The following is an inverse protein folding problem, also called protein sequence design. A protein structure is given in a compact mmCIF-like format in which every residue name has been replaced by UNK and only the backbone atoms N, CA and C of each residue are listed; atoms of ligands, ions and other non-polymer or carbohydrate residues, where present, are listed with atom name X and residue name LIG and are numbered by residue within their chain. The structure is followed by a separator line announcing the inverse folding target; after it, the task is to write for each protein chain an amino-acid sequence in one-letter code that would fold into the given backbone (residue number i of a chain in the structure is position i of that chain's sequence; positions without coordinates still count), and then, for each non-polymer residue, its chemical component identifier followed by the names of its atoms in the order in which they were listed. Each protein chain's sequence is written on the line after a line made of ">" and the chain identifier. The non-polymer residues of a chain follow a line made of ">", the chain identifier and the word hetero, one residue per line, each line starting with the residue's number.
data_IF_697219606203
#
_entry.id   IF_697219606203
#
_cell.length_a   1.000
_cell.length_b   1.000
_cell.length_c   1.000
_cell.angle_alpha   90.00
_cell.angle_beta   90.00
_cell.angle_gamma   90.00
#
_symmetry.space_group_name_H-M   'P 1'
#
loop_
_entity.id
_entity.type
_entity.pdbx_description
1 polymer ?
#
# COMPACT_ATOMS: atom_id res chain seq x y z
N UNK A 1 10.04 -21.04 8.57
CA UNK A 1 8.89 -20.15 8.19
C UNK A 1 9.13 -20.33 6.67
N UNK A 2 7.13 -20.89 6.27
CA UNK A 2 7.03 -21.55 5.00
C UNK A 2 6.67 -20.05 4.66
N UNK A 3 7.19 -19.63 3.24
CA UNK A 3 6.18 -18.01 2.90
C UNK A 3 5.10 -18.24 2.13
N UNK A 4 4.13 -17.20 2.65
CA UNK A 4 2.99 -16.90 2.41
C UNK A 4 2.96 -16.59 0.87
N UNK A 5 2.03 -17.42 0.36
CA UNK A 5 2.22 -16.82 -1.26
C UNK A 5 1.10 -15.91 -1.47
N UNK A 6 1.74 -14.35 -2.16
CA UNK A 6 0.94 -13.03 -2.21
C UNK A 6 -0.14 -12.52 -2.94
N UNK A 7 -1.32 -12.48 -2.40
CA UNK A 7 -2.42 -12.39 -2.82
C UNK A 7 -3.13 -13.84 -1.98
N UNK A 8 -2.83 -14.69 -1.02
CA UNK A 8 -3.44 -15.66 -0.82
C UNK A 8 -4.52 -15.53 0.16
N UNK A 9 -5.53 -16.21 0.82
CA UNK A 9 -6.07 -15.92 2.07
C UNK A 9 -5.07 -15.72 3.06
N UNK A 10 -4.56 -16.47 3.42
CA UNK A 10 -3.65 -17.13 4.63
C UNK A 10 -2.58 -15.67 5.14
N UNK A 11 -2.13 -14.99 3.16
CA UNK A 11 -1.02 -14.05 3.20
C UNK A 11 -2.22 -12.68 3.69
N UNK A 12 -3.42 -12.41 3.17
CA UNK A 12 -4.22 -11.47 3.44
C UNK A 12 -4.86 -11.44 5.14
N UNK A 13 -4.97 -12.98 5.44
CA UNK A 13 -5.03 -12.67 7.10
C UNK A 13 -4.19 -12.24 8.12
N UNK A 14 -2.71 -12.62 7.42
CA UNK A 14 -1.46 -11.93 8.04
C UNK A 14 -1.00 -10.28 8.15
N UNK A 15 -2.20 -9.38 7.55
CA UNK A 15 -2.01 -7.95 7.24
C UNK A 15 -2.78 -7.62 8.21
N UNK A 16 -2.59 -6.07 8.83
CA UNK A 16 -3.31 -5.96 10.30
C UNK A 16 -3.46 -4.47 9.88
N UNK A 17 -3.04 -3.73 8.55
CA UNK A 17 -2.99 -2.58 8.31
C UNK A 17 -1.73 -2.34 7.53
N UNK A 18 -1.22 -1.11 7.59
CA UNK A 18 0.43 -0.91 6.25
C UNK A 18 1.07 -1.67 7.53
N UNK A 19 1.62 -1.84 6.97
CA UNK A 19 3.51 -2.77 7.42
C UNK A 19 4.31 -1.41 7.20
N UNK A 20 5.50 -1.53 8.18
CA UNK A 20 6.22 -0.43 8.20
C UNK A 20 7.60 -1.01 8.62
N UNK A 21 8.55 -0.35 8.30
CA UNK A 21 10.00 -0.63 8.59
C UNK A 21 10.43 0.46 9.22
N UNK A 22 11.26 0.59 10.53
CA UNK A 22 12.33 1.78 10.86
C UNK A 22 13.14 2.00 9.76
N UNK A 23 13.43 3.20 9.04
CA UNK A 23 14.89 3.26 8.21
C UNK A 23 15.73 3.81 9.29
N UNK A 24 15.82 4.64 10.03
CA UNK A 24 16.69 5.65 11.07
C UNK A 24 15.12 6.29 12.37
N UNK A 25 15.66 7.01 13.08
CA UNK A 25 15.25 7.56 14.21
C UNK A 25 14.22 8.03 13.98
N UNK A 26 14.34 8.92 12.83
CA UNK A 26 13.35 9.93 12.07
C UNK A 26 12.24 9.13 11.08
N UNK A 27 12.60 8.39 10.22
CA UNK A 27 11.77 8.12 9.40
C UNK A 27 11.60 6.47 9.29
N UNK A 28 10.18 5.98 8.85
CA UNK A 28 9.58 5.24 8.22
C UNK A 28 9.54 4.64 7.33
N UNK A 29 9.61 3.46 6.41
CA UNK A 29 9.34 2.75 5.20
C UNK A 29 7.95 2.66 5.51
N UNK A 30 6.53 2.92 4.91
CA UNK A 30 5.54 2.27 5.12
C UNK A 30 4.90 1.91 3.66
N UNK A 31 4.10 0.68 3.99
CA UNK A 31 3.47 -0.08 2.76
C UNK A 31 2.32 -0.54 2.97
N UNK A 32 1.17 0.67 2.11
CA UNK A 32 0.49 0.42 2.16
C UNK A 32 -0.68 -1.11 1.29
N UNK A 33 -1.58 -1.80 1.83
CA UNK A 33 -1.96 -2.40 0.88
C UNK A 33 -2.91 -2.61 0.47
N UNK A 34 -4.25 -3.03 -0.52
CA UNK A 34 -5.47 -2.86 -0.77
C UNK A 34 -5.47 -4.21 -1.89
N UNK A 35 -7.04 -4.61 -1.28
CA UNK A 35 -6.90 -5.94 -1.56
C UNK A 35 -8.47 -5.65 -2.61
N UNK A 36 -7.95 -6.30 -4.13
CA UNK A 36 -9.11 -5.80 -5.51
C UNK A 36 -10.21 -7.00 -5.09
N UNK A 37 -11.18 -6.74 -4.80
CA UNK A 37 -12.37 -7.34 -4.84
C UNK A 37 -12.80 -8.51 -6.22
N UNK A 38 -12.78 -7.42 -7.23
CA UNK A 38 -12.45 -7.91 -8.51
C UNK A 38 -11.49 -8.89 -8.85
N UNK A 39 -10.39 -9.45 -7.67
CA UNK A 39 -9.29 -10.32 -7.86
C UNK A 39 -7.87 -9.60 -9.06
N UNK A 40 -7.14 -10.06 -9.73
CA UNK A 40 -6.13 -10.11 -10.60
C UNK A 40 -6.83 -9.10 -11.91
N UNK A 41 -5.60 -8.97 -12.61
CA UNK A 41 -5.70 -7.56 -13.77
C UNK A 41 -6.59 -8.66 -15.01
N UNK A 42 -6.39 -10.13 -14.96
CA UNK A 42 -7.56 -10.74 -15.81
C UNK A 42 -8.59 -11.04 -15.57
N UNK A 43 -9.01 -10.31 -14.71
CA UNK A 43 -10.84 -10.42 -14.02
C UNK A 43 -11.04 -8.68 -13.97
N UNK A 44 -10.43 -8.13 -12.94
CA UNK A 44 -10.30 -6.45 -12.78
C UNK A 44 -10.20 -5.66 -13.50
N UNK A 45 -11.49 -4.77 -13.61
CA UNK A 45 -11.54 -3.28 -14.37
C UNK A 45 -10.74 -2.21 -14.05
N UNK A 46 -10.51 -2.69 -12.47
CA UNK A 46 -9.96 -1.28 -11.91
C UNK A 46 -8.61 -0.72 -12.83
N UNK A 47 -8.52 0.34 -13.00
CA UNK A 47 -7.33 1.17 -13.74
C UNK A 47 -6.04 1.56 -12.51
N UNK A 48 -6.91 2.31 -11.60
CA UNK A 48 -6.09 3.26 -10.63
C UNK A 48 -6.43 2.92 -9.48
N UNK A 49 -5.75 2.84 -8.48
CA UNK A 49 -6.21 2.88 -6.70
C UNK A 49 -5.00 3.77 -6.22
N UNK A 50 -6.23 5.25 -6.05
CA UNK A 50 -5.04 6.65 -5.57
C UNK A 50 -5.01 6.50 -4.25
N UNK A 51 -3.67 6.68 -3.53
CA UNK A 51 -3.19 7.22 -2.46
C UNK A 51 -3.42 8.35 -1.87
N UNK A 52 -4.38 8.89 -1.33
CA UNK A 52 -4.66 10.09 -1.01
C UNK A 52 -4.60 10.04 0.70
N UNK A 53 -3.51 10.73 1.38
CA UNK A 53 -3.03 10.92 2.51
C UNK A 53 -2.72 12.30 2.83
N UNK A 54 -3.29 12.99 3.70
CA UNK A 54 -3.74 14.42 4.29
C UNK A 54 -2.66 15.16 3.99
N UNK A 55 -1.53 16.16 3.92
CA UNK A 55 -0.37 16.78 3.95
C UNK A 55 0.69 15.76 3.57
N UNK A 56 0.49 14.57 2.13
CA UNK A 56 1.37 13.59 1.94
C UNK A 56 1.05 13.33 0.60
N UNK A 57 0.65 13.34 0.48
CA UNK A 57 0.04 13.24 -1.56
C UNK A 57 -1.00 13.77 -2.11
N UNK A 58 -1.48 14.77 -0.98
CA UNK A 58 -2.54 15.87 -1.46
C UNK A 58 -2.03 17.29 -1.79
N UNK A 59 -3.19 18.09 -2.19
CA UNK A 59 -2.67 19.43 -2.29
C UNK A 59 -1.89 19.91 -1.57
N UNK A 60 -1.25 19.88 -0.40
CA UNK A 60 -0.39 20.61 0.68
C UNK A 60 1.00 20.23 -0.06
N UNK A 61 0.85 19.21 -0.72
CA UNK A 61 2.60 19.08 -1.15
C UNK A 61 3.08 19.19 -2.47
N UNK A 62 1.87 19.78 -3.42
CA UNK A 62 1.63 19.94 -4.67
C UNK A 62 2.13 18.58 -5.71
N UNK A 63 1.85 17.18 -4.57
CA UNK A 63 2.42 16.41 -5.09
C UNK A 63 1.25 15.76 -6.73
N UNK A 64 2.08 15.11 -7.40
CA UNK A 64 1.05 14.52 -8.49
C UNK A 64 0.43 13.58 -7.90
N UNK A 65 -0.66 13.14 -8.28
CA UNK A 65 -1.46 11.89 -7.69
C UNK A 65 -0.35 10.27 -7.77
N UNK A 66 -0.83 9.48 -6.39
CA UNK A 66 -0.11 8.50 -6.52
C UNK A 66 -0.83 7.53 -6.54
N UNK A 67 -0.68 6.57 -7.44
CA UNK A 67 -1.61 4.83 -7.55
C UNK A 67 -0.89 4.61 -6.72
N UNK A 68 -1.18 3.21 -6.22
CA UNK A 68 -0.94 1.69 -6.05
C UNK A 68 -0.59 0.81 -7.34
N UNK A 69 0.64 -0.11 -6.78
CA UNK A 69 0.98 -0.87 -7.63
C UNK A 69 -0.01 -1.79 -8.25
N UNK A 70 -0.33 -3.05 -8.92
CA UNK A 70 -0.63 -4.48 -8.59
C UNK A 70 0.45 -5.09 -8.77
N UNK A 71 0.52 -6.22 -7.68
CA UNK A 71 1.80 -6.86 -7.78
C UNK A 71 0.79 -7.86 -8.92
N UNK A 72 1.83 -8.20 -9.49
CA UNK A 72 1.06 -9.46 -11.44
C UNK A 72 0.52 -10.26 -10.69
N UNK A 73 -0.09 -10.47 -11.67
CA UNK A 73 -1.34 -12.18 -11.32
C UNK A 73 -1.93 -12.00 -10.09
N UNK A 74 -2.07 -11.44 -9.09
CA UNK A 74 -2.56 -11.11 -7.88
C UNK A 74 -3.69 -10.01 -7.35
N UNK A 75 -4.58 -10.58 -6.75
CA UNK A 75 -5.59 -9.25 -6.19
C UNK A 75 -5.04 -8.17 -5.16
N UNK A 76 -3.15 -8.44 -5.01
CA UNK A 76 -2.74 -7.13 -4.39
C UNK A 76 -2.51 -5.84 -4.98
N UNK A 77 -2.69 -4.76 -4.49
CA UNK A 77 -2.26 -3.46 -5.00
C UNK A 77 -1.14 -2.94 -3.81
N UNK A 78 0.17 -2.34 -4.10
CA UNK A 78 0.92 -1.99 -2.86
C UNK A 78 0.90 -0.35 -3.22
N UNK A 79 1.73 0.30 -2.30
CA UNK A 79 2.47 1.44 -2.73
C UNK A 79 3.46 1.75 -1.08
N UNK A 80 4.20 2.48 -1.08
CA UNK A 80 5.66 2.60 -0.24
C UNK A 80 5.51 4.01 0.13
N UNK A 81 5.68 4.47 0.50
CA UNK A 81 6.37 5.91 0.88
C UNK A 81 6.97 5.86 2.61
N UNK A 82 8.04 7.28 2.81
CA UNK A 82 8.72 7.37 3.95
C UNK A 82 7.58 8.45 4.84
N UNK A 83 7.53 7.70 6.24
CA UNK A 83 6.70 8.76 7.02
C UNK A 83 7.82 8.97 8.06
N UNK A 84 7.40 10.37 8.94
CA UNK A 84 8.18 10.54 10.29
C UNK A 84 7.96 10.09 11.53
N UNK A 85 8.66 9.53 11.81
CA UNK A 85 8.31 8.83 13.68
C UNK A 85 6.87 9.40 14.14
N UNK A 86 6.94 11.10 13.92
CA UNK A 86 5.90 11.47 14.81
C UNK A 86 4.72 11.98 13.48
N UNK A 87 4.86 11.50 13.04
CA UNK A 87 3.48 11.79 11.90
C UNK A 87 2.53 11.24 12.10
N UNK A 88 0.94 11.50 11.93
CA UNK A 88 0.04 10.95 12.39
C UNK A 88 -1.17 11.56 11.05
N UNK A 89 -1.85 11.21 10.67
CA UNK A 89 -2.72 11.63 9.54
C UNK A 89 -4.02 10.80 9.19
N UNK A 90 -4.62 10.91 8.31
CA UNK A 90 -6.23 10.41 7.77
C UNK A 90 -5.55 9.77 6.09
#
# INVERSE_FOLDING_TARGET
>A
MTALKVGSESWWQSKHGPEWQRLNDEMFEVTFWWRDPQGSEEYSTIKRVWVYITGVTDHHQNSQPQSMQRIAGTDVWQWTTQLNANWRGS
#
